data_IF_388601895352
#
_entry.id   IF_388601895352
#
_cell.length_a   1.000
_cell.length_b   1.000
_cell.length_c   1.000
_cell.angle_alpha   90.00
_cell.angle_beta   90.00
_cell.angle_gamma   90.00
#
_symmetry.space_group_name_H-M   'P 1'
#
loop_
_entity.id
_entity.type
_entity.pdbx_description
1 polymer ?
#
# COMPACT_ATOMS: atom_id res chain seq x y z
N UNK A 1 -36.47 20.92 45.62
CA UNK A 1 -36.87 20.03 44.46
C UNK A 1 -36.19 20.14 43.21
N UNK A 2 -35.41 21.41 42.77
CA UNK A 2 -34.93 21.62 41.83
C UNK A 2 -33.42 20.54 41.58
N UNK A 3 -32.60 20.75 42.68
CA UNK A 3 -31.56 19.83 42.63
C UNK A 3 -31.50 18.44 42.80
N UNK A 4 -33.01 17.54 42.90
CA UNK A 4 -33.38 15.95 42.48
C UNK A 4 -33.75 16.31 41.11
N UNK A 5 -34.43 17.35 40.41
CA UNK A 5 -34.79 16.40 39.52
C UNK A 5 -33.44 16.97 38.06
N UNK A 6 -32.71 17.73 38.55
CA UNK A 6 -31.13 17.80 37.89
C UNK A 6 -30.39 16.71 37.80
N UNK A 7 -30.56 16.11 38.49
CA UNK A 7 -29.66 14.70 39.22
C UNK A 7 -30.08 13.40 38.18
N UNK A 8 -31.71 13.36 37.96
CA UNK A 8 -32.46 12.38 37.66
C UNK A 8 -32.47 12.79 35.92
N UNK A 9 -32.68 14.13 35.59
CA UNK A 9 -31.93 14.33 34.11
C UNK A 9 -30.82 14.15 33.58
N UNK A 10 -29.64 14.06 34.35
CA UNK A 10 -28.73 13.93 33.90
C UNK A 10 -28.31 12.43 33.87
N UNK A 11 -28.71 11.59 34.81
CA UNK A 11 -28.88 9.97 34.31
C UNK A 11 -29.56 9.44 32.85
N UNK A 12 -30.82 10.26 32.61
CA UNK A 12 -31.42 9.91 31.80
C UNK A 12 -30.68 10.44 30.14
N UNK A 13 -29.49 11.48 30.40
CA UNK A 13 -29.11 11.88 29.40
C UNK A 13 -27.57 11.15 28.69
N UNK A 14 -27.47 10.64 30.17
CA UNK A 14 -26.05 9.77 29.94
C UNK A 14 -26.14 8.15 29.01
N UNK A 15 -27.58 7.80 29.03
CA UNK A 15 -27.77 6.54 28.71
C UNK A 15 -28.72 6.33 26.97
N UNK A 16 -28.58 7.30 26.49
CA UNK A 16 -28.61 7.56 24.99
C UNK A 16 -27.89 7.57 23.85
N UNK A 17 -26.65 7.29 24.68
CA UNK A 17 -24.90 7.86 23.66
C UNK A 17 -24.38 6.43 23.70
N UNK A 18 -25.12 5.44 23.20
CA UNK A 18 -23.69 4.18 22.82
C UNK A 18 -24.50 3.54 21.35
N UNK A 19 -24.13 3.61 20.83
CA UNK A 19 -23.58 2.86 19.77
C UNK A 19 -24.45 3.04 18.54
N UNK A 20 -24.06 4.35 17.86
CA UNK A 20 -24.04 4.55 16.54
C UNK A 20 -22.74 4.86 16.11
N UNK A 21 -21.67 3.89 15.91
CA UNK A 21 -20.07 4.20 15.45
C UNK A 21 -19.35 2.91 14.82
N UNK A 22 -19.92 2.19 14.02
CA UNK A 22 -19.44 1.01 13.73
C UNK A 22 -20.33 0.84 12.53
N UNK A 23 -20.99 1.62 11.54
CA UNK A 23 -21.48 1.22 9.93
C UNK A 23 -20.40 1.80 9.28
N UNK A 24 -19.34 0.91 8.83
CA UNK A 24 -18.17 1.25 7.62
C UNK A 24 -17.44 0.12 7.21
N UNK A 25 -18.36 -1.04 7.25
CA UNK A 25 -17.47 -2.21 6.74
C UNK A 25 -18.84 -3.43 6.14
N UNK A 26 -19.40 -2.57 4.89
CA UNK A 26 -20.03 -3.15 3.82
C UNK A 26 -19.13 -4.50 2.97
N UNK A 27 -19.89 -5.43 3.34
CA UNK A 27 -19.77 -6.61 2.80
C UNK A 27 -20.59 -7.29 1.27
N UNK A 28 -19.38 -7.18 0.06
CA UNK A 28 -20.60 -7.92 -0.88
C UNK A 28 -20.00 -9.40 -0.81
N UNK A 29 -21.04 -10.16 -1.30
CA UNK A 29 -20.98 -11.79 -0.32
C UNK A 29 -20.21 -12.71 -1.67
N UNK A 30 -18.84 -13.58 -0.70
CA UNK A 30 -19.15 -14.63 -0.89
C UNK A 30 -18.14 -15.67 -1.92
N UNK A 31 -17.15 -16.19 -1.91
CA UNK A 31 -16.25 -17.38 -1.78
C UNK A 31 -16.42 -18.65 -0.47
N UNK A 32 -17.33 -19.49 -0.55
CA UNK A 32 -16.96 -20.48 0.75
C UNK A 32 -15.42 -21.18 0.27
N UNK A 33 -14.58 -21.23 1.45
CA UNK A 33 -12.98 -21.82 1.53
C UNK A 33 -13.73 -23.02 2.49
N UNK A 34 -13.60 -23.96 2.00
CA UNK A 34 -13.91 -24.86 3.50
C UNK A 34 -12.37 -24.90 4.50
N UNK A 35 -13.16 -25.53 6.05
CA UNK A 35 -12.01 -24.75 7.17
C UNK A 35 -11.09 -25.58 7.26
N UNK A 36 -9.45 -25.24 7.24
CA UNK A 36 -8.81 -25.90 7.29
C UNK A 36 -8.20 -26.88 8.24
N UNK A 37 -7.78 -27.94 7.65
CA UNK A 37 -7.97 -29.65 8.72
C UNK A 37 -6.77 -28.66 9.48
N UNK A 38 -7.47 -28.82 10.82
CA UNK A 38 -6.38 -29.18 11.65
C UNK A 38 -5.38 -30.30 12.21
N UNK A 39 -4.46 -30.12 11.60
CA UNK A 39 -3.06 -30.68 12.03
C UNK A 39 -2.88 -31.33 13.27
N UNK A 40 -2.91 -32.95 13.32
CA UNK A 40 -2.92 -33.25 14.99
C UNK A 40 -1.30 -33.43 14.88
N UNK A 41 -1.42 -32.91 16.15
CA UNK A 41 0.26 -32.48 17.20
C UNK A 41 0.61 -32.94 18.00
N UNK A 42 -0.67 -32.75 19.11
CA UNK A 42 -0.27 -32.46 20.80
C UNK A 42 -1.57 -33.27 21.21
N UNK A 43 -1.62 -34.46 21.71
CA UNK A 43 -2.92 -35.29 21.93
C UNK A 43 -2.49 -34.68 23.99
N UNK A 44 -3.53 -33.80 23.92
CA UNK A 44 -3.77 -33.27 25.24
C UNK A 44 -4.22 -34.90 25.77
N UNK A 45 -3.35 -35.09 27.12
CA UNK A 45 -3.97 -35.80 27.80
C UNK A 45 -5.24 -35.67 28.44
N UNK A 46 -6.03 -36.19 28.19
CA UNK A 46 -7.98 -36.53 28.83
C UNK A 46 -7.56 -36.67 29.75
N UNK A 47 -8.14 -35.56 30.69
CA UNK A 47 -8.26 -35.51 32.53
C UNK A 47 -8.91 -36.68 32.75
N UNK A 48 -8.42 -37.68 33.63
CA UNK A 48 -9.55 -38.48 33.77
C UNK A 48 -9.10 -38.93 35.95
N UNK A 49 -10.69 -39.05 36.39
CA UNK A 49 -10.57 -39.07 38.23
C UNK A 49 -10.84 -40.98 38.10
N UNK A 50 -9.62 -41.26 37.78
CA UNK A 50 -9.38 -42.56 38.14
C UNK A 50 -8.52 -42.96 39.45
N UNK A 51 -8.01 -41.69 39.97
CA UNK A 51 -7.72 -41.89 41.50
C UNK A 51 -8.45 -41.65 42.91
N UNK A 52 -9.74 -41.63 42.59
CA UNK A 52 -10.64 -41.45 43.63
C UNK A 52 -11.31 -42.72 43.91
N UNK A 53 -11.07 -43.31 44.72
CA UNK A 53 -11.42 -45.04 45.23
C UNK A 53 -12.30 -45.39 44.59
N UNK A 54 -12.81 -46.19 44.01
CA UNK A 54 -13.78 -46.72 43.47
C UNK A 54 -14.38 -47.93 44.50
N UNK A 55 -15.27 -47.48 45.68
CA UNK A 55 -15.92 -48.84 46.17
C UNK A 55 -16.49 -50.16 45.55
N UNK A 56 -15.09 -51.07 45.97
CA UNK A 56 -15.08 -52.67 44.83
C UNK A 56 -16.19 -53.33 44.72
N UNK A 57 -17.03 -52.99 46.18
CA UNK A 57 -18.37 -53.22 46.35
C UNK A 57 -19.34 -52.78 45.34
N UNK A 58 -19.72 -51.56 45.23
CA UNK A 58 -20.49 -50.80 44.33
C UNK A 58 -19.94 -50.97 42.59
N UNK A 59 -18.34 -51.22 42.39
CA UNK A 59 -18.23 -51.44 41.16
C UNK A 59 -18.41 -52.80 40.73
N UNK A 60 -18.76 -53.91 41.30
CA UNK A 60 -19.01 -55.23 41.42
C UNK A 60 -20.29 -55.44 40.66
N UNK A 61 -21.30 -54.55 41.95
CA UNK A 61 -22.45 -54.66 41.21
C UNK A 61 -23.05 -53.91 40.62
N UNK A 62 -22.45 -52.64 39.73
CA UNK A 62 -22.78 -52.25 38.74
C UNK A 62 -22.06 -52.90 37.23
N UNK A 63 -21.28 -53.88 37.69
CA UNK A 63 -20.95 -54.57 36.34
C UNK A 63 -21.83 -55.51 36.34
N UNK A 64 -22.22 -56.23 37.68
CA UNK A 64 -22.88 -56.79 37.36
C UNK A 64 -24.89 -56.94 36.32
N UNK A 65 -25.17 -55.71 37.23
CA UNK A 65 -26.32 -55.39 36.61
C UNK A 65 -26.28 -54.50 35.21
N UNK A 66 -24.93 -54.08 34.76
CA UNK A 66 -24.48 -53.98 32.98
C UNK A 66 -24.70 -55.20 32.26
N UNK A 67 -23.91 -56.15 32.93
CA UNK A 67 -24.35 -57.60 32.47
C UNK A 67 -25.28 -58.02 32.13
N UNK A 68 -26.54 -57.97 33.09
CA UNK A 68 -27.90 -58.14 33.10
C UNK A 68 -28.60 -57.58 32.18
N UNK A 69 -28.62 -56.19 31.77
CA UNK A 69 -29.03 -55.26 30.83
C UNK A 69 -28.46 -55.81 29.55
N UNK A 70 -27.06 -56.25 29.23
CA UNK A 70 -26.61 -56.37 28.12
C UNK A 70 -27.22 -57.82 27.31
N UNK A 71 -27.48 -58.32 28.40
CA UNK A 71 -28.12 -60.28 28.09
C UNK A 71 -29.64 -60.65 27.22
N UNK A 72 -30.06 -58.84 26.79
CA UNK A 72 -30.86 -58.79 25.70
C UNK A 72 -32.08 -57.50 25.84
N UNK A 73 -32.63 -56.87 25.13
CA UNK A 73 -33.12 -55.49 25.20
C UNK A 73 -34.71 -55.96 25.80
N UNK A 74 -34.75 -57.18 25.58
CA UNK A 74 -36.27 -57.90 25.93
C UNK A 74 -36.35 -58.60 27.41
N UNK A 75 -35.67 -58.50 28.24
CA UNK A 75 -35.33 -58.94 29.62
C UNK A 75 -35.93 -58.13 30.46
N UNK A 76 -36.92 -59.07 31.61
CA UNK A 76 -37.23 -58.25 33.14
C UNK A 76 -36.42 -57.56 33.32
N UNK A 77 -35.15 -57.99 33.37
CA UNK A 77 -33.74 -57.55 34.12
C UNK A 77 -33.43 -55.86 33.43
N UNK A 78 -33.47 -55.41 32.19
CA UNK A 78 -33.59 -54.57 31.15
C UNK A 78 -34.16 -53.46 31.38
N UNK A 79 -36.12 -53.57 31.66
CA UNK A 79 -36.89 -52.62 31.97
C UNK A 79 -36.83 -52.12 33.72
N UNK A 80 -36.36 -53.79 34.82
CA UNK A 80 -36.56 -52.94 35.84
C UNK A 80 -35.09 -52.46 36.16
N UNK A 81 -33.66 -52.59 35.74
CA UNK A 81 -32.66 -51.69 36.05
C UNK A 81 -32.81 -50.48 35.49
N UNK A 82 -33.13 -50.15 34.12
CA UNK A 82 -33.50 -48.74 33.48
C UNK A 82 -34.23 -48.20 34.55
N UNK A 83 -35.51 -48.37 34.82
CA UNK A 83 -36.60 -47.96 35.59
C UNK A 83 -35.48 -47.23 37.31
N UNK A 84 -35.00 -47.83 37.60
CA UNK A 84 -33.90 -48.43 38.67
C UNK A 84 -33.11 -46.86 38.75
N UNK A 85 -32.50 -46.66 37.31
CA UNK A 85 -31.31 -46.26 36.86
C UNK A 85 -31.93 -44.46 36.45
N UNK A 86 -32.76 -44.51 36.09
CA UNK A 86 -33.74 -43.10 35.57
C UNK A 86 -34.30 -42.90 37.08
N UNK A 87 -34.35 -43.31 38.05
CA UNK A 87 -34.61 -43.14 39.36
C UNK A 87 -33.91 -43.15 40.70
N UNK A 88 -32.98 -43.18 39.95
CA UNK A 88 -31.58 -43.01 41.11
C UNK A 88 -31.49 -41.54 42.05
N UNK A 89 -31.80 -40.88 40.99
CA UNK A 89 -31.41 -38.97 41.33
C UNK A 89 -32.32 -38.78 41.95
N UNK A 90 -33.47 -38.99 41.80
CA UNK A 90 -34.94 -38.73 43.12
C UNK A 90 -34.51 -39.22 44.37
N UNK A 91 -33.80 -41.08 44.16
CA UNK A 91 -34.40 -41.76 45.41
C UNK A 91 -32.97 -41.10 46.22
N UNK A 92 -32.17 -40.41 45.67
CA UNK A 92 -31.10 -39.60 46.69
C UNK A 92 -31.28 -38.67 46.71
N UNK A 93 -32.29 -37.86 46.10
CA UNK A 93 -32.86 -36.36 47.13
C UNK A 93 -33.63 -36.60 48.05
N UNK A 94 -34.18 -37.28 48.21
CA UNK A 94 -35.54 -36.76 49.02
C UNK A 94 -35.96 -38.55 49.82
N UNK A 95 -35.29 -38.60 51.11
CA UNK A 95 -35.38 -40.18 51.78
C UNK A 95 -36.86 -40.47 52.01
N UNK A 96 -37.71 -39.88 51.97
CA UNK A 96 -39.61 -40.07 52.24
C UNK A 96 -39.78 -40.76 50.97
N UNK A 97 -39.13 -40.05 49.54
CA UNK A 97 -39.63 -40.66 48.16
C UNK A 97 -38.45 -41.82 47.93
N UNK A 98 -37.56 -41.80 48.59
CA UNK A 98 -36.39 -42.37 48.42
C UNK A 98 -37.27 -43.99 49.08
N UNK A 99 -38.05 -44.03 50.12
CA UNK A 99 -38.30 -45.15 50.90
C UNK A 99 -39.67 -45.87 49.62
N UNK A 100 -40.46 -44.92 49.18
CA UNK A 100 -41.56 -45.37 48.33
C UNK A 100 -40.79 -45.66 46.80
N UNK A 101 -40.07 -45.22 46.30
CA UNK A 101 -39.25 -45.42 44.68
C UNK A 101 -38.80 -46.53 45.10
N UNK A 102 -37.22 -46.47 45.93
CA UNK A 102 -36.33 -47.66 46.10
C UNK A 102 -37.42 -48.69 46.42
N UNK A 103 -38.21 -48.88 47.06
CA UNK A 103 -38.96 -50.16 47.68
C UNK A 103 -39.78 -50.44 46.31
N UNK A 104 -40.51 -50.09 45.38
CA UNK A 104 -41.13 -50.05 44.47
C UNK A 104 -40.10 -50.85 43.22
N UNK A 105 -38.95 -49.97 42.65
CA UNK A 105 -37.87 -50.52 42.12
C UNK A 105 -37.31 -51.92 42.16
N UNK A 106 -37.37 -52.17 43.75
CA UNK A 106 -36.68 -52.69 44.37
C UNK A 106 -37.70 -54.58 44.06
N UNK A 107 -39.43 -53.61 44.26
CA UNK A 107 -40.11 -54.80 43.83
C UNK A 107 -40.25 -55.90 42.67
N UNK A 108 -39.85 -54.78 41.93
CA UNK A 108 -39.63 -55.32 39.62
C UNK A 108 -38.29 -56.11 40.14
N UNK A 109 -37.15 -55.59 40.36
CA UNK A 109 -35.84 -56.24 40.71
C UNK A 109 -36.04 -57.86 41.00
N UNK A 110 -37.08 -57.96 42.79
CA UNK A 110 -37.14 -59.41 43.06
C UNK A 110 -38.15 -59.86 42.16
N UNK A 111 -38.84 -59.36 41.04
CA UNK A 111 -39.89 -60.58 40.85
C UNK A 111 -38.83 -60.81 39.37
N UNK A 112 -37.95 -59.88 38.82
CA UNK A 112 -37.55 -60.70 37.73
C UNK A 112 -36.27 -61.70 38.31
N UNK A 113 -36.23 -61.41 39.36
CA UNK A 113 -35.25 -62.75 40.61
C UNK A 113 -36.04 -63.63 40.52
N UNK A 114 -37.01 -63.63 41.16
CA UNK A 114 -38.23 -64.80 41.13
C UNK A 114 -38.56 -65.61 39.86
N UNK A 115 -38.57 -65.04 38.59
CA UNK A 115 -38.78 -65.74 37.57
C UNK A 115 -37.46 -66.52 36.69
N UNK A 116 -36.52 -65.62 37.05
CA UNK A 116 -35.01 -66.36 36.57
C UNK A 116 -35.06 -67.53 37.81
N UNK A 117 -35.26 -67.31 38.62
CA UNK A 117 -34.99 -68.53 39.62
C UNK A 117 -36.27 -69.30 39.56
N UNK A 118 -37.09 -69.88 38.85
CA UNK A 118 -38.29 -70.76 38.17
C UNK A 118 -39.55 -70.42 39.25
N UNK A 119 -39.66 -69.37 40.10
CA UNK A 119 -40.60 -69.26 40.46
C UNK A 119 -41.48 -68.14 40.23
N UNK A 120 -42.97 -68.29 40.95
CA UNK A 120 -43.96 -67.41 40.02
C UNK A 120 -43.81 -65.81 40.86
N UNK A 121 -44.33 -64.90 39.92
CA UNK A 121 -43.69 -63.74 40.31
C UNK A 121 -44.43 -63.11 41.38
N UNK A 122 -44.02 -62.24 41.85
CA UNK A 122 -44.36 -61.32 43.08
C UNK A 122 -45.98 -61.28 42.85
N UNK A 123 -46.37 -60.69 43.57
CA UNK A 123 -48.19 -60.31 43.57
C UNK A 123 -48.31 -59.12 43.21
N UNK A 124 -48.54 -58.53 42.23
CA UNK A 124 -48.90 -57.27 42.34
C UNK A 124 -49.09 -55.66 43.30
N UNK A 125 -48.83 -54.67 43.48
CA UNK A 125 -48.63 -53.94 44.45
C UNK A 125 -49.20 -52.52 43.56
N UNK A 126 -50.47 -51.71 43.81
CA UNK A 126 -50.40 -51.14 43.29
C UNK A 126 -49.90 -49.74 43.32
N UNK A 127 -50.04 -48.65 42.86
CA UNK A 127 -48.70 -48.08 42.57
C UNK A 127 -49.08 -46.51 43.71
N UNK A 128 -50.83 -46.47 44.71
CA UNK A 128 -51.25 -45.80 45.19
C UNK A 128 -51.12 -46.55 47.05
N UNK A 129 -50.65 -48.16 47.20
CA UNK A 129 -50.83 -48.80 48.27
C UNK A 129 -49.16 -48.18 49.12
N UNK A 130 -49.25 -48.38 50.58
CA UNK A 130 -48.29 -48.21 51.40
C UNK A 130 -47.29 -49.85 50.92
N UNK A 131 -46.42 -49.38 50.52
CA UNK A 131 -45.18 -51.01 50.13
C UNK A 131 -45.20 -51.50 51.24
N UNK A 132 -45.43 -50.81 52.79
CA UNK A 132 -45.14 -51.61 53.99
C UNK A 132 -46.80 -52.96 53.63
N UNK A 133 -47.62 -52.63 53.46
CA UNK A 133 -48.62 -53.75 53.41
C UNK A 133 -48.41 -54.50 52.11
N UNK A 134 -47.92 -53.99 51.20
CA UNK A 134 -47.37 -55.51 50.52
C UNK A 134 -46.24 -56.37 50.20
N UNK A 135 -45.59 -55.75 51.36
CA UNK A 135 -44.03 -56.30 52.26
C UNK A 135 -45.00 -57.68 52.71
N UNK A 136 -45.79 -57.33 53.87
CA UNK A 136 -46.52 -57.84 54.41
C UNK A 136 -47.23 -59.19 54.47
N UNK A 137 -47.24 -59.25 52.68
CA UNK A 137 -47.68 -60.43 51.83
C UNK A 137 -46.57 -61.47 50.98
N UNK A 138 -45.04 -60.88 51.28
CA UNK A 138 -44.18 -62.01 51.19
C UNK A 138 -43.57 -62.76 52.27
N UNK A 139 -43.25 -63.99 51.84
CA UNK A 139 -42.53 -65.25 52.48
C UNK A 139 -41.32 -65.26 52.91
N UNK A 140 -41.30 -65.58 53.84
CA UNK A 140 -39.33 -65.23 54.86
C UNK A 140 -38.81 -65.79 53.99
N UNK A 141 -38.95 -66.22 52.83
CA UNK A 141 -37.99 -66.59 51.49
C UNK A 141 -37.66 -65.16 50.48
N UNK A 142 -38.76 -64.63 50.40
CA UNK A 142 -38.90 -63.42 49.06
C UNK A 142 -38.97 -62.10 49.91
N UNK A 143 -39.10 -62.56 51.15
CA UNK A 143 -38.44 -60.72 52.05
C UNK A 143 -37.35 -60.90 51.94
N UNK A 144 -36.28 -61.53 52.51
CA UNK A 144 -34.88 -61.91 52.41
C UNK A 144 -34.21 -61.49 51.01
N UNK A 145 -34.76 -62.03 50.23
CA UNK A 145 -34.04 -61.12 48.29
C UNK A 145 -34.61 -60.00 48.62
N UNK A 146 -35.58 -59.53 48.57
CA UNK A 146 -35.90 -58.28 48.72
C UNK A 146 -35.16 -57.42 49.88
N UNK A 147 -34.98 -57.56 50.79
CA UNK A 147 -34.17 -56.90 51.71
C UNK A 147 -32.92 -56.89 51.27
N UNK A 148 -32.45 -57.72 50.35
CA UNK A 148 -30.80 -57.84 49.82
C UNK A 148 -30.73 -56.90 48.73
N UNK A 149 -31.55 -57.18 47.88
CA UNK A 149 -31.87 -55.97 46.50
C UNK A 149 -31.69 -54.47 47.38
N UNK A 150 -32.73 -54.20 48.08
CA UNK A 150 -33.19 -53.12 48.59
C UNK A 150 -31.41 -52.25 49.56
N UNK A 151 -30.30 -53.14 49.77
CA UNK A 151 -29.52 -52.55 50.32
C UNK A 151 -28.73 -52.09 49.21
N UNK A 152 -28.53 -53.17 48.97
CA UNK A 152 -27.59 -53.15 47.08
C UNK A 152 -27.85 -51.82 45.93
N UNK A 153 -29.70 -51.44 46.26
CA UNK A 153 -29.54 -50.21 45.43
C UNK A 153 -28.79 -48.90 46.01
N UNK A 154 -29.12 -48.96 46.93
CA UNK A 154 -28.79 -47.70 47.94
C UNK A 154 -26.87 -47.70 47.17
N UNK A 155 -26.31 -48.24 47.33
CA UNK A 155 -24.72 -48.63 46.95
C UNK A 155 -24.31 -48.48 45.56
N UNK A 156 -25.69 -48.94 44.44
CA UNK A 156 -25.58 -48.98 43.48
C UNK A 156 -26.57 -47.47 43.18
N UNK A 157 -26.75 -46.97 43.45
CA UNK A 157 -27.42 -45.31 43.10
C UNK A 157 -26.30 -44.36 43.63
N UNK A 158 -25.68 -44.46 44.46
CA UNK A 158 -24.25 -43.99 45.10
C UNK A 158 -23.27 -43.94 43.77
N UNK A 159 -22.79 -45.47 43.52
CA UNK A 159 -22.10 -45.67 42.19
C UNK A 159 -22.63 -44.80 40.64
N UNK A 160 -23.74 -44.60 40.97
CA UNK A 160 -24.13 -44.37 39.72
C UNK A 160 -23.88 -42.98 39.73
N UNK A 161 -24.10 -42.00 40.86
CA UNK A 161 -24.22 -40.70 40.60
C UNK A 161 -23.04 -39.98 40.50
N UNK A 162 -21.51 -41.49 41.53
CA UNK A 162 -20.24 -40.87 41.14
C UNK A 162 -19.53 -40.95 39.82
N UNK A 163 -20.29 -41.82 39.57
CA UNK A 163 -19.60 -42.44 37.73
C UNK A 163 -20.50 -41.13 37.00
N UNK A 164 -21.68 -40.60 36.81
CA UNK A 164 -22.48 -39.64 36.16
C UNK A 164 -21.31 -37.87 36.50
N UNK A 165 -21.04 -37.79 38.22
CA UNK A 165 -20.19 -36.46 38.07
C UNK A 165 -19.35 -37.04 37.61
N UNK A 166 -17.97 -37.99 37.88
CA UNK A 166 -16.98 -37.48 37.22
C UNK A 166 -17.03 -37.87 35.74
N UNK A 167 -17.62 -38.33 34.86
CA UNK A 167 -17.95 -38.10 33.72
C UNK A 167 -18.28 -36.45 33.34
N UNK A 168 -18.82 -36.07 33.40
CA UNK A 168 -19.30 -34.80 33.85
C UNK A 168 -18.13 -33.58 34.36
N UNK A 169 -17.47 -34.09 35.02
CA UNK A 169 -16.69 -32.98 35.63
C UNK A 169 -15.14 -33.34 34.77
N UNK A 170 -14.95 -34.45 33.78
CA UNK A 170 -13.74 -34.68 33.23
C UNK A 170 -14.29 -34.34 31.61
N UNK A 171 -15.54 -34.45 31.45
CA UNK A 171 -16.10 -33.52 29.99
C UNK A 171 -15.55 -32.10 30.29
N UNK A 172 -16.35 -31.26 31.27
CA UNK A 172 -16.04 -30.00 31.64
C UNK A 172 -14.34 -29.48 31.71
N UNK A 173 -13.82 -30.38 32.49
CA UNK A 173 -12.33 -30.00 32.49
C UNK A 173 -11.39 -30.02 31.21
N UNK A 174 -12.15 -30.91 30.41
CA UNK A 174 -11.19 -31.10 28.88
C UNK A 174 -12.03 -30.41 28.16
N UNK A 175 -12.89 -29.84 28.20
CA UNK A 175 -13.63 -29.06 27.24
C UNK A 175 -12.87 -27.17 27.84
N UNK A 176 -12.51 -27.27 29.26
CA UNK A 176 -11.99 -25.87 29.20
C UNK A 176 -10.71 -26.14 28.91
N UNK A 177 -10.05 -27.20 29.29
CA UNK A 177 -8.49 -27.56 28.61
C UNK A 177 -8.54 -26.80 27.28
N UNK A 178 -9.28 -27.69 26.59
CA UNK A 178 -9.23 -27.51 24.98
C UNK A 178 -9.43 -25.97 24.47
N UNK A 179 -10.58 -25.45 25.41
CA UNK A 179 -11.02 -24.29 24.80
C UNK A 179 -9.74 -23.02 25.21
N UNK A 180 -9.36 -23.48 26.68
CA UNK A 180 -7.70 -22.11 26.35
C UNK A 180 -6.83 -22.88 25.63
N UNK A 181 -6.64 -23.80 25.33
CA UNK A 181 -5.30 -24.14 24.64
C UNK A 181 -5.44 -23.42 23.05
N UNK A 182 -6.60 -23.36 22.32
CA UNK A 182 -7.91 -22.75 21.22
C UNK A 182 -7.29 -20.90 21.59
N UNK A 183 -7.89 -20.67 23.00
CA UNK A 183 -7.48 -19.25 22.53
C UNK A 183 -5.74 -18.96 23.23
N UNK A 184 -4.96 -19.45 23.52
CA UNK A 184 -3.93 -19.54 23.56
C UNK A 184 -2.62 -19.83 22.11
N UNK A 185 -3.66 -20.62 20.98
CA UNK A 185 -3.11 -20.60 19.89
C UNK A 185 -3.29 -19.35 19.28
N UNK A 186 -4.52 -18.74 19.73
CA UNK A 186 -5.19 -17.34 18.79
C UNK A 186 -4.22 -16.56 19.23
N UNK A 187 -3.81 -15.98 20.47
CA UNK A 187 -3.00 -15.21 21.47
C UNK A 187 -1.75 -15.39 20.46
N UNK A 188 -1.01 -16.15 20.40
CA UNK A 188 0.45 -16.09 19.79
C UNK A 188 0.13 -16.21 18.28
N UNK A 189 -0.94 -16.24 18.00
CA UNK A 189 -0.80 -15.83 16.32
C UNK A 189 -0.75 -14.72 15.90
N UNK A 190 -1.95 -14.05 17.15
CA UNK A 190 -1.76 -12.52 17.03
C UNK A 190 -0.76 -11.89 17.45
N UNK A 191 0.07 -12.35 18.63
CA UNK A 191 1.14 -11.65 18.61
C UNK A 191 2.41 -11.78 17.75
N UNK A 192 2.10 -12.65 17.05
CA UNK A 192 3.16 -12.89 15.33
C UNK A 192 2.94 -11.88 14.44
N UNK A 193 1.42 -11.72 14.61
CA UNK A 193 0.76 -11.06 13.24
C UNK A 193 1.15 -9.23 13.84
N UNK A 194 1.22 -8.89 14.92
CA UNK A 194 1.70 -7.91 15.90
C UNK A 194 3.09 -7.19 15.14
N UNK A 195 4.24 -8.42 15.97
CA UNK A 195 5.52 -8.29 15.46
C UNK A 195 6.02 -8.12 13.54
N UNK A 196 4.93 -8.59 13.09
CA UNK A 196 4.99 -8.11 11.52
C UNK A 196 4.87 -6.99 10.95
N UNK A 197 3.77 -6.33 11.60
CA UNK A 197 3.19 -5.01 11.46
C UNK A 197 3.85 -4.00 11.92
N UNK A 198 4.97 -4.46 13.12
CA UNK A 198 5.63 -3.12 13.52
C UNK A 198 7.29 -3.47 12.65
N UNK A 199 7.49 -4.68 11.77
CA UNK A 199 8.72 -4.62 11.20
C UNK A 199 8.07 -4.26 9.47
N UNK A 200 6.73 -3.97 8.97
CA UNK A 200 6.20 -3.35 7.94
C UNK A 200 6.52 -2.14 8.21
N UNK A 201 5.68 -1.65 9.46
CA UNK A 201 5.75 -0.60 9.84
C UNK A 201 7.21 0.29 9.98
N UNK A 202 8.40 -0.52 10.39
CA UNK A 202 9.45 0.00 10.33
C UNK A 202 10.38 0.19 8.89
N UNK A 203 9.88 -0.76 8.13
CA UNK A 203 10.15 -0.86 6.52
C UNK A 203 9.73 0.80 5.80
N UNK A 204 8.24 0.59 6.25
CA UNK A 204 7.60 2.40 5.64
C UNK A 204 8.32 3.57 6.25
N UNK A 205 8.65 3.39 7.62
CA UNK A 205 9.95 4.64 7.96
C UNK A 205 10.89 4.76 7.46
N UNK A 206 11.13 4.17 6.85
CA UNK A 206 12.78 3.82 6.46
C UNK A 206 12.85 3.86 4.84
N UNK A 207 11.29 3.43 4.57
CA UNK A 207 11.44 3.84 3.00
C UNK A 207 10.76 5.60 3.03
N UNK A 208 10.35 5.90 3.46
CA UNK A 208 9.43 7.46 3.82
C UNK A 208 11.03 8.55 3.81
N UNK A 209 11.65 7.82 4.99
CA UNK A 209 13.38 8.87 5.07
C UNK A 209 13.40 8.76 4.01
N UNK A 210 13.89 7.19 2.99
CA UNK A 210 14.50 7.92 1.81
C UNK A 210 13.73 8.63 1.03
N UNK A 211 12.74 8.68 1.01
CA UNK A 211 12.12 9.76 -0.41
C UNK A 211 12.22 11.03 0.49
N UNK A 212 11.98 11.43 1.73
CA UNK A 212 12.57 12.42 1.99
C UNK A 212 13.94 13.21 1.81
N UNK A 213 15.06 12.33 1.59
CA UNK A 213 16.38 12.58 1.66
C UNK A 213 16.07 12.63 -0.18
N UNK A 214 15.91 12.06 -0.94
CA UNK A 214 15.62 12.28 -2.74
C UNK A 214 14.71 13.39 -3.01
N UNK A 215 13.31 14.04 -2.17
CA UNK A 215 13.25 15.18 -2.21
C UNK A 215 14.40 16.60 -1.43
N UNK A 216 14.33 16.30 -0.80
CA UNK A 216 15.47 17.44 -0.50
C UNK A 216 16.77 17.20 -1.62
N UNK A 217 17.21 16.06 -1.97
CA UNK A 217 18.11 15.80 -3.23
C UNK A 217 17.87 17.21 -4.83
N UNK A 218 16.09 16.52 -4.70
CA UNK A 218 15.56 17.02 -5.81
C UNK A 218 15.59 18.69 -5.77
N UNK A 219 14.88 19.44 -4.39
CA UNK A 219 15.50 20.48 -4.38
C UNK A 219 16.97 21.64 -4.39
N UNK A 220 17.33 20.63 -3.73
CA UNK A 220 18.80 21.37 -4.21
C UNK A 220 19.13 21.15 -5.52
N UNK A 221 18.54 20.67 -6.74
CA UNK A 221 19.06 20.55 -7.58
C UNK A 221 18.40 21.31 -8.78
N UNK A 222 17.21 21.43 -7.72
CA UNK A 222 16.22 22.51 -8.71
C UNK A 222 16.82 23.90 -8.35
N UNK A 223 17.28 24.32 -7.32
CA UNK A 223 17.85 25.58 -6.86
C UNK A 223 19.21 25.53 -7.84
N UNK A 224 20.32 24.64 -7.73
CA UNK A 224 21.45 24.86 -8.67
C UNK A 224 21.16 24.84 -10.24
N UNK A 225 20.17 24.40 -11.10
CA UNK A 225 19.43 24.58 -11.90
C UNK A 225 18.95 26.22 -12.48
N UNK A 226 17.93 26.69 -11.06
CA UNK A 226 17.48 28.03 -10.86
C UNK A 226 18.99 28.98 -11.33
N UNK A 227 20.19 28.29 -9.99
CA UNK A 227 21.08 29.13 -10.13
C UNK A 227 21.89 29.62 -11.16
N UNK A 228 22.22 28.24 -12.20
CA UNK A 228 22.82 28.17 -13.57
C UNK A 228 21.90 28.77 -14.56
N UNK A 229 20.87 28.74 -14.38
CA UNK A 229 19.34 29.68 -15.45
C UNK A 229 19.99 30.88 -15.11
N UNK A 230 20.22 31.68 -13.98
CA UNK A 230 20.40 33.21 -13.58
C UNK A 230 22.13 32.95 -14.23
N UNK A 231 22.51 32.52 -14.32
CA UNK A 231 24.13 32.70 -14.57
C UNK A 231 23.96 32.73 -16.61
N UNK A 232 23.20 32.06 -16.83
CA UNK A 232 22.89 32.05 -18.70
C UNK A 232 22.67 33.04 -19.09
N UNK A 233 21.41 33.72 -18.54
CA UNK A 233 20.44 34.88 -18.73
C UNK A 233 21.50 36.37 -18.45
N UNK A 234 22.64 36.35 -17.31
CA UNK A 234 23.15 37.46 -17.26
C UNK A 234 24.39 36.88 -18.27
N UNK A 235 25.07 35.96 -18.64
CA UNK A 235 25.59 36.06 -19.91
C UNK A 235 25.10 36.42 -21.24
N UNK A 236 23.84 35.75 -21.43
CA UNK A 236 23.15 36.42 -22.40
C UNK A 236 22.76 37.98 -22.76
N UNK A 237 22.54 38.42 -21.41
CA UNK A 237 22.44 39.95 -21.34
C UNK A 237 24.04 40.63 -21.88
N UNK A 238 24.92 39.99 -21.43
CA UNK A 238 26.29 40.95 -21.58
C UNK A 238 26.35 40.61 -23.03
N UNK A 239 26.50 39.39 -23.70
CA UNK A 239 26.74 39.47 -25.33
C UNK A 239 25.52 40.43 -25.64
N UNK A 240 24.74 40.30 -25.63
CA UNK A 240 23.25 41.45 -26.59
C UNK A 240 24.08 42.55 -26.17
N UNK A 241 24.73 42.97 -25.18
CA UNK A 241 25.03 44.03 -24.80
C UNK A 241 26.67 44.37 -25.93
N UNK A 242 27.44 43.65 -25.67
CA UNK A 242 28.32 43.66 -26.13
C UNK A 242 28.20 43.63 -28.13
N UNK A 243 27.15 43.05 -29.12
CA UNK A 243 26.32 42.27 -29.91
C UNK A 243 26.43 43.98 -30.42
N UNK A 244 25.66 44.89 -29.77
CA UNK A 244 25.13 46.25 -30.51
C UNK A 244 26.31 47.43 -30.18
N UNK A 245 27.36 46.73 -29.35
CA UNK A 245 28.57 47.57 -29.57
C UNK A 245 29.23 47.40 -30.93
N UNK A 246 29.39 46.14 -30.74
CA UNK A 246 29.90 45.79 -32.18
C UNK A 246 28.98 46.37 -33.17
N UNK A 247 28.11 46.06 -33.45
CA UNK A 247 26.83 46.80 -34.33
C UNK A 247 27.16 48.24 -34.54
N UNK A 248 27.29 49.19 -33.56
CA UNK A 248 27.50 50.72 -33.53
C UNK A 248 28.84 50.85 -34.43
N UNK A 249 29.85 50.18 -34.13
CA UNK A 249 31.79 50.10 -34.56
C UNK A 249 31.60 49.51 -35.60
N UNK A 250 30.63 48.82 -36.59
CA UNK A 250 30.65 48.51 -37.83
C UNK A 250 29.95 49.49 -38.55
N UNK A 251 29.27 50.24 -38.00
CA UNK A 251 28.18 51.39 -38.55
C UNK A 251 29.07 52.36 -38.98
N UNK A 252 29.71 52.94 -37.85
CA UNK A 252 31.24 53.92 -37.96
C UNK A 252 32.05 53.65 -38.76
N UNK A 253 32.62 52.12 -39.17
CA UNK A 253 33.46 51.87 -39.78
C UNK A 253 32.70 51.94 -41.32
N UNK A 254 31.73 51.40 -41.53
CA UNK A 254 31.12 52.09 -43.00
C UNK A 254 30.94 53.31 -43.58
N UNK A 255 30.09 54.39 -42.76
CA UNK A 255 30.59 55.14 -42.65
C UNK A 255 32.08 56.33 -43.20
N UNK A 256 33.34 55.68 -42.26
CA UNK A 256 34.51 56.17 -42.48
C UNK A 256 34.98 55.45 -43.76
N UNK A 257 34.53 54.05 -44.31
CA UNK A 257 34.69 53.96 -45.66
C UNK A 257 34.18 54.47 -46.58
N UNK A 258 32.53 54.82 -46.60
CA UNK A 258 32.13 56.01 -47.35
C UNK A 258 32.54 57.21 -47.53
N UNK A 259 32.89 57.68 -46.53
CA UNK A 259 33.92 59.46 -46.61
C UNK A 259 35.49 59.07 -47.39
N UNK A 260 36.20 57.75 -46.46
CA UNK A 260 37.54 57.18 -47.36
C UNK A 260 37.02 57.57 -49.03
N UNK A 261 35.68 56.65 -49.24
CA UNK A 261 35.52 56.50 -51.16
C UNK A 261 35.49 57.67 -51.78
N UNK A 262 34.83 58.66 -50.59
CA UNK A 262 33.88 60.02 -51.63
C UNK A 262 35.55 61.20 -51.56
N UNK A 263 36.28 60.80 -50.59
CA UNK A 263 37.95 61.66 -50.48
C UNK A 263 38.68 60.92 -51.40
N UNK A 264 38.64 59.75 -52.02
CA UNK A 264 39.69 59.08 -53.11
C UNK A 264 39.16 59.85 -54.02
N UNK A 265 37.29 59.38 -54.41
CA UNK A 265 36.90 59.86 -55.62
C UNK A 265 37.51 61.34 -56.08
N UNK A 266 37.08 62.87 -54.81
CA UNK A 266 37.14 63.99 -55.03
C UNK A 266 39.03 64.29 -55.03
N UNK A 267 39.96 63.43 -54.71
CA UNK A 267 41.41 63.11 -54.95
C UNK A 267 41.55 63.07 -56.43
N UNK A 268 41.03 61.89 -57.14
CA UNK A 268 41.12 61.52 -58.46
C UNK A 268 40.56 62.60 -59.32
N UNK A 269 39.14 62.90 -59.25
CA UNK A 269 38.79 64.13 -60.18
C UNK A 269 39.97 65.53 -60.10
N UNK A 270 40.40 65.68 -58.89
CA UNK A 270 41.52 66.52 -58.67
C UNK A 270 42.79 66.46 -59.58
N UNK A 271 43.18 65.37 -59.79
CA UNK A 271 44.36 64.39 -60.59
C UNK A 271 43.90 64.57 -61.83
N UNK A 272 42.39 64.21 -62.62
CA UNK A 272 41.91 64.23 -64.02
C UNK A 272 42.04 65.89 -64.51
N UNK A 273 41.68 66.38 -63.67
CA UNK A 273 41.66 67.81 -63.95
C UNK A 273 43.25 68.33 -64.10
N UNK A 274 43.90 67.95 -63.34
CA UNK A 274 45.54 68.39 -63.20
C UNK A 274 45.68 67.76 -64.53
N UNK A 275 45.56 66.66 -65.01
CA UNK A 275 46.32 65.78 -66.10
C UNK A 275 45.38 66.34 -67.75
N UNK A 276 44.22 66.91 -67.48
CA UNK A 276 43.28 67.17 -68.79
C UNK A 276 44.12 68.44 -69.02
N UNK A 277 44.01 69.67 -67.93
CA UNK A 277 44.97 71.10 -68.17
C UNK A 277 46.47 70.74 -68.17
N UNK A 278 47.19 70.00 -68.11
CA UNK A 278 48.28 69.46 -68.40
C UNK A 278 47.83 69.24 -70.05
N UNK A 279 46.89 67.98 -70.35
CA UNK A 279 47.18 68.12 -72.14
C UNK A 279 46.51 69.26 -72.78
N UNK A 280 45.38 69.95 -72.66
CA UNK A 280 45.49 70.96 -72.98
C UNK A 280 46.74 72.37 -73.05
N UNK A 281 47.93 72.06 -72.25
CA UNK A 281 48.63 72.98 -72.28
C UNK A 281 49.62 72.23 -72.99
N UNK A 282 49.60 71.31 -72.90
CA UNK A 282 50.48 70.71 -74.24
C UNK A 282 49.72 70.92 -75.79
N UNK A 283 48.39 70.63 -76.02
CA UNK A 283 48.10 71.03 -77.13
C UNK A 283 47.88 72.88 -77.60
N UNK A 284 48.05 73.67 -76.39
CA UNK A 284 48.15 74.60 -76.93
C UNK A 284 50.13 75.31 -77.60
N UNK A 285 51.09 74.10 -76.44
CA UNK A 285 52.14 74.74 -76.83
C UNK A 285 52.52 74.09 -78.40
N UNK A 286 51.77 73.22 -78.55
CA UNK A 286 51.71 72.37 -80.13
C UNK A 286 50.84 73.15 -81.11
N UNK A 287 49.87 74.18 -80.65
CA UNK A 287 49.59 75.15 -81.93
C UNK A 287 50.41 76.08 -81.44
N UNK A 288 50.71 76.60 -80.52
CA UNK A 288 52.23 77.64 -80.64
C UNK A 288 53.77 77.32 -81.34
N UNK A 289 53.70 76.15 -81.51
CA UNK A 289 54.95 75.42 -82.32
C UNK A 289 54.23 74.61 -83.93
N UNK A 290 53.46 75.03 -84.05
CA UNK A 290 52.27 75.05 -85.25
C UNK A 290 52.79 76.46 -85.92
N UNK A 291 52.92 77.04 -85.58
CA UNK A 291 52.93 78.79 -86.12
C UNK A 291 54.39 78.75 -86.03
N UNK A 292 55.22 78.07 -85.23
CA UNK A 292 56.97 78.29 -85.64
C UNK A 292 57.87 76.94 -85.64
N UNK A 293 57.37 76.59 -87.13
CA UNK A 293 58.78 75.44 -87.62
C UNK A 293 58.72 75.17 -88.75
N UNK A 294 58.87 75.78 -89.60
CA UNK A 294 59.61 75.08 -90.95
C UNK A 294 60.80 74.17 -90.38
N UNK A 295 60.83 72.94 -90.41
CA UNK A 295 62.15 72.04 -90.47
C UNK A 295 62.11 71.55 -89.00
N UNK A 296 61.89 70.05 -88.84
CA UNK A 296 62.67 68.76 -88.48
C UNK A 296 62.03 67.76 -87.87
N UNK A 297 62.33 66.52 -88.69
CA UNK A 297 61.88 65.56 -88.01
C UNK A 297 62.04 64.97 -86.93
N UNK A 298 60.86 64.87 -85.67
CA UNK A 298 60.97 63.90 -84.89
C UNK A 298 60.02 63.05 -84.82
N UNK A 299 60.14 61.44 -83.97
CA UNK A 299 58.78 60.71 -84.15
C UNK A 299 57.50 61.75 -83.76
N UNK A 300 56.68 61.38 -85.03
CA UNK A 300 55.33 61.74 -85.01
C UNK A 300 54.30 61.77 -84.50
N UNK A 301 53.99 62.41 -83.81
CA UNK A 301 52.77 63.24 -82.72
C UNK A 301 51.76 61.44 -82.43
N UNK A 302 51.37 61.36 -83.85
CA UNK A 302 50.62 59.86 -84.18
C UNK A 302 50.57 58.77 -83.98
N UNK A 303 51.81 58.02 -83.11
CA UNK A 303 52.18 56.90 -82.58
C UNK A 303 52.55 57.31 -80.99
N UNK A 304 52.15 58.66 -80.16
CA UNK A 304 51.81 58.81 -79.14
C UNK A 304 50.35 58.80 -78.84
N UNK A 305 49.21 58.94 -79.33
CA UNK A 305 48.30 59.13 -78.98
C UNK A 305 47.53 57.75 -78.65
N UNK A 306 47.95 56.94 -79.90
CA UNK A 306 47.29 55.30 -79.62
C UNK A 306 47.56 54.54 -78.25
N UNK A 307 49.08 54.80 -77.89
CA UNK A 307 49.49 54.21 -76.55
C UNK A 307 48.68 55.44 -75.39
N UNK A 308 48.93 56.63 -75.66
CA UNK A 308 48.23 57.04 -74.45
C UNK A 308 46.91 57.01 -73.88
N UNK A 309 45.93 56.88 -75.22
CA UNK A 309 44.71 56.21 -75.00
C UNK A 309 44.24 54.59 -73.98
N UNK A 310 45.51 53.93 -75.01
CA UNK A 310 45.42 52.63 -73.69
C UNK A 310 46.08 52.36 -72.46
N UNK A 311 47.06 53.43 -72.53
CA UNK A 311 47.03 53.52 -71.06
C UNK A 311 46.06 54.52 -69.99
N UNK A 312 45.59 55.09 -70.61
CA UNK A 312 44.28 56.24 -70.03
C UNK A 312 43.11 54.84 -69.74
N UNK A 313 43.00 53.98 -70.76
CA UNK A 313 41.68 53.23 -70.81
C UNK A 313 42.27 52.10 -69.73
N UNK A 314 43.79 51.38 -69.94
CA UNK A 314 44.15 50.20 -69.16
C UNK A 314 44.02 50.53 -67.66
N UNK A 315 44.58 52.19 -66.87
CA UNK A 315 44.05 52.43 -65.78
C UNK A 315 42.92 52.69 -65.34
N UNK A 316 41.79 53.37 -66.01
CA UNK A 316 40.58 53.16 -65.93
C UNK A 316 39.75 52.05 -65.74
N UNK A 317 40.08 50.96 -66.81
CA UNK A 317 39.71 49.40 -66.38
C UNK A 317 40.26 48.66 -64.55
N UNK A 318 41.53 49.18 -64.31
CA UNK A 318 42.42 48.61 -63.47
C UNK A 318 41.83 48.61 -62.06
N UNK A 319 40.98 50.75 -62.77
CA UNK A 319 40.42 51.18 -60.87
C UNK A 319 39.17 51.36 -61.49
N UNK A 320 38.25 50.94 -61.60
CA UNK A 320 36.98 50.17 -61.56
C UNK A 320 36.45 48.96 -61.17
N UNK A 321 38.08 47.91 -61.16
CA UNK A 321 37.48 46.46 -60.47
C UNK A 321 37.98 46.27 -59.08
N UNK A 322 39.04 47.26 -58.89
CA UNK A 322 39.71 46.41 -57.17
C UNK A 322 39.06 46.84 -56.41
N UNK A 323 38.61 48.49 -56.39
CA UNK A 323 37.84 48.86 -54.88
C UNK A 323 36.79 48.16 -55.40
N UNK A 324 35.46 48.21 -55.83
CA UNK A 324 34.49 47.64 -55.68
C UNK A 324 33.86 46.71 -55.82
N UNK A 325 35.28 45.67 -56.34
CA UNK A 325 34.45 43.88 -55.72
C UNK A 325 35.08 43.63 -54.49
N UNK A 326 36.22 44.13 -53.78
CA UNK A 326 36.81 44.39 -52.27
C UNK A 326 35.52 44.72 -51.48
N UNK A 327 35.09 46.07 -51.66
CA UNK A 327 33.89 47.05 -51.11
C UNK A 327 32.03 45.76 -51.29
N UNK A 328 32.22 45.00 -52.24
CA UNK A 328 30.94 44.29 -52.54
C UNK A 328 30.95 43.11 -51.34
N UNK A 329 32.08 42.29 -51.45
CA UNK A 329 32.24 41.44 -50.06
C UNK A 329 32.11 41.94 -49.19
N UNK A 330 32.52 42.84 -48.81
CA UNK A 330 32.52 43.76 -47.18
C UNK A 330 31.42 43.86 -47.01
N UNK A 331 30.67 44.35 -47.50
CA UNK A 331 29.08 44.97 -47.78
C UNK A 331 28.05 43.88 -47.31
N UNK A 332 28.43 42.59 -47.82
CA UNK A 332 27.68 41.72 -48.10
C UNK A 332 28.43 40.58 -46.44
N UNK A 333 29.48 40.90 -45.79
CA UNK A 333 29.54 40.54 -44.59
C UNK A 333 29.22 41.00 -43.33
N UNK A 334 28.75 42.22 -43.68
CA UNK A 334 27.98 43.22 -42.35
C UNK A 334 27.06 42.79 -42.53
N UNK A 335 26.17 42.81 -43.27
CA UNK A 335 24.64 42.63 -43.44
C UNK A 335 24.75 40.97 -43.02
N UNK A 336 25.45 40.34 -43.47
CA UNK A 336 25.12 38.91 -42.66
C UNK A 336 25.74 38.66 -41.02
N UNK A 337 26.32 39.77 -40.59
CA UNK A 337 26.64 39.77 -39.08
C UNK A 337 25.23 40.48 -38.62
N UNK A 338 24.89 41.51 -39.35
CA UNK A 338 23.53 42.57 -39.03
C UNK A 338 22.07 41.22 -38.22
N UNK A 339 21.93 40.49 -39.48
CA UNK A 339 21.25 39.66 -38.80
C UNK A 339 21.60 38.69 -37.84
N UNK A 340 22.54 38.12 -37.73
CA UNK A 340 23.31 37.56 -36.73
C UNK A 340 22.62 37.92 -35.16
N UNK A 341 23.74 39.30 -35.39
CA UNK A 341 23.03 40.71 -34.28
C UNK A 341 21.44 40.31 -33.63
N UNK A 342 20.64 40.47 -34.96
CA UNK A 342 19.01 40.52 -34.57
C UNK A 342 18.50 39.28 -34.03
N UNK A 343 19.38 38.42 -34.71
CA UNK A 343 18.65 36.71 -34.16
C UNK A 343 19.32 36.67 -32.56
N UNK A 344 20.10 37.20 -32.00
CA UNK A 344 20.69 37.01 -30.57
C UNK A 344 19.71 37.89 -29.61
N UNK A 345 19.53 38.95 -30.18
CA UNK A 345 18.59 40.00 -29.53
C UNK A 345 17.39 39.29 -29.26
N UNK A 346 16.65 38.71 -30.24
CA UNK A 346 15.33 38.07 -30.62
C UNK A 346 15.14 36.51 -29.30
N UNK A 347 16.35 36.04 -29.31
CA UNK A 347 16.87 34.78 -28.41
C UNK A 347 16.52 35.10 -26.87
N UNK A 348 17.66 35.97 -26.59
CA UNK A 348 17.73 36.88 -25.19
C UNK A 348 15.81 37.54 -24.71
N UNK A 349 15.24 38.40 -26.27
CA UNK A 349 13.67 38.49 -25.44
C UNK A 349 12.81 36.89 -25.20
N UNK A 350 13.10 35.89 -25.91
CA UNK A 350 12.35 34.46 -26.26
C UNK A 350 12.94 33.82 -24.12
N UNK A 351 14.25 34.24 -23.96
CA UNK A 351 14.70 33.24 -22.67
C UNK A 351 13.92 34.20 -21.72
N UNK A 352 13.91 35.87 -21.64
CA UNK A 352 13.45 36.43 -20.63
C UNK A 352 11.84 36.35 -20.43
N UNK A 353 11.03 35.80 -21.53
CA UNK A 353 9.45 35.90 -21.40
C UNK A 353 9.35 34.41 -20.77
N UNK A 354 10.27 33.59 -20.94
CA UNK A 354 9.66 31.95 -20.10
C UNK A 354 10.17 32.29 -19.28
N UNK A 355 11.09 32.93 -18.58
CA UNK A 355 11.24 33.30 -17.16
C UNK A 355 10.67 33.50 -15.94
N UNK A 356 9.59 34.40 -16.92
CA UNK A 356 8.54 35.74 -16.11
C UNK A 356 7.43 34.79 -15.84
N UNK A 357 7.07 33.47 -16.83
CA UNK A 357 5.79 33.01 -17.09
C UNK A 357 6.18 31.54 -16.01
N UNK A 358 7.21 31.14 -15.69
CA UNK A 358 6.94 30.34 -14.49
C UNK A 358 7.22 30.94 -13.03
#
# INVERSE_FOLDING_TARGET
MELRLAAILMVLLCSATDATAWSLFSSSPSKKAPPPQLDAGIVVADFSIDGGGKDPRGAKLMENARRRIAAGPATCWNAAYGRLFASCADIMADKELQSRLARRQQWHLSSCFQEDSGRPPLPNCDERSDMVHCRKRLTDSEEKVFLEFFLETNTLCHQLQAEAFKHSTERLVNNLSSSSKAAQEKLEVIEERSERLLQESENIHDSLSSIAAQTDNLTAASKAIGDQMGHVMEQSKAISEQSKEIARAQEELKAGQEGMRDAVDAGMAMVEESYRSLGDGMDRLKEGAGEHREGDQGPSATSCRPRWTVLQQTGRRHWERRPASRWRTRSSYWKGQEKAVRGLTDLYSFLAKATCKA
#
